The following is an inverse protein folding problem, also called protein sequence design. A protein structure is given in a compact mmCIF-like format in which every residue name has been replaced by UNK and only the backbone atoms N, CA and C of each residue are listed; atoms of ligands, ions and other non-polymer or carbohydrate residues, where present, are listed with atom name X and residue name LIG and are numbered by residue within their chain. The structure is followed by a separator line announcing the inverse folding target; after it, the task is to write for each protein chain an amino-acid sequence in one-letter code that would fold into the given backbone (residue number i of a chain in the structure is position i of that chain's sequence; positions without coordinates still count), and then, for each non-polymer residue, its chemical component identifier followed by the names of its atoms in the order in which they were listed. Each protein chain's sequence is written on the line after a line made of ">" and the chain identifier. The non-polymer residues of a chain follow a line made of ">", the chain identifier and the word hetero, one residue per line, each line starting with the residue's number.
data_IF_853695624293
#
_entry.id   IF_853695624293
#
_cell.length_a   1.000
_cell.length_b   1.000
_cell.length_c   1.000
_cell.angle_alpha   90.00
_cell.angle_beta   90.00
_cell.angle_gamma   90.00
#
_symmetry.space_group_name_H-M   'P 1'
#
loop_
_entity.id
_entity.type
_entity.pdbx_description
1 polymer ?
#
# COMPACT_ATOMS: atom_id res chain seq x y z
N UNK A 1 7.59 -37.07 20.23
CA UNK A 1 7.36 -35.10 20.34
C UNK A 1 8.27 -34.85 19.57
N UNK A 2 8.04 -34.70 18.32
CA UNK A 2 8.63 -33.83 17.30
C UNK A 2 8.44 -32.35 17.68
N UNK A 3 9.47 -31.63 18.25
CA UNK A 3 9.50 -30.43 18.51
C UNK A 3 9.13 -29.55 16.78
N UNK A 4 8.60 -29.38 16.46
CA UNK A 4 7.91 -28.53 15.09
C UNK A 4 8.93 -27.11 15.14
N UNK A 5 9.71 -27.39 14.15
CA UNK A 5 10.63 -25.91 14.35
C UNK A 5 9.99 -25.28 13.49
N UNK A 6 9.41 -23.96 13.95
CA UNK A 6 9.03 -22.49 13.68
C UNK A 6 9.45 -22.21 11.99
N UNK A 7 8.82 -22.04 11.54
CA UNK A 7 8.36 -22.13 9.77
C UNK A 7 9.64 -20.69 9.72
N UNK A 8 10.50 -21.09 9.60
CA UNK A 8 11.52 -19.72 9.37
C UNK A 8 11.39 -19.57 8.27
N UNK A 9 10.24 -19.21 7.49
CA UNK A 9 9.70 -18.21 6.26
C UNK A 9 10.29 -16.83 6.67
N UNK A 10 11.21 -16.31 5.39
CA UNK A 10 11.71 -14.85 5.52
C UNK A 10 10.32 -13.53 5.90
N UNK A 11 10.59 -12.95 6.62
CA UNK A 11 9.25 -11.51 6.65
C UNK A 11 9.89 -11.05 5.47
N UNK A 12 8.98 -10.12 4.85
CA UNK A 12 8.95 -9.39 3.59
C UNK A 12 8.56 -7.79 4.24
N UNK A 13 9.36 -7.04 3.95
CA UNK A 13 8.89 -5.76 4.34
C UNK A 13 8.83 -5.13 2.79
N UNK A 14 7.65 -4.95 2.66
CA UNK A 14 7.59 -3.81 1.06
C UNK A 14 7.08 -2.72 1.27
N UNK A 15 7.25 -1.69 0.70
CA UNK A 15 6.97 0.02 0.47
C UNK A 15 6.40 0.39 -0.50
N UNK A 16 5.30 1.05 -0.73
CA UNK A 16 5.22 2.19 -2.17
C UNK A 16 6.39 2.27 -2.58
N UNK A 17 6.77 2.45 -3.63
CA UNK A 17 7.51 3.16 -4.62
C UNK A 17 7.59 4.54 -4.44
N UNK A 18 9.27 5.36 -4.74
CA UNK A 18 9.11 6.38 -4.68
C UNK A 18 8.26 7.02 -5.54
N UNK A 19 8.66 6.82 -6.97
CA UNK A 19 7.54 7.24 -8.28
C UNK A 19 6.07 7.04 -7.91
N UNK A 20 5.84 6.32 -7.37
CA UNK A 20 4.58 6.31 -7.01
C UNK A 20 3.65 7.21 -6.06
N UNK A 21 4.71 7.83 -5.38
CA UNK A 21 4.22 8.54 -4.17
C UNK A 21 4.76 10.44 -5.60
N UNK A 22 5.42 10.32 -5.93
CA UNK A 22 5.61 11.41 -7.39
C UNK A 22 4.40 11.50 -7.74
N UNK A 23 4.17 10.44 -8.52
CA UNK A 23 2.45 10.28 -9.89
C UNK A 23 1.61 10.85 -9.08
N UNK A 24 1.16 10.47 -7.75
CA UNK A 24 0.03 10.96 -6.94
C UNK A 24 0.24 12.57 -6.04
N UNK A 25 1.11 13.15 -6.36
CA UNK A 25 0.97 14.31 -5.99
C UNK A 25 1.32 15.01 -7.66
N UNK A 26 1.81 14.80 -7.68
CA UNK A 26 1.94 15.18 -9.81
C UNK A 26 1.19 16.44 -10.09
N UNK A 27 -0.21 16.05 -10.49
CA UNK A 27 -1.69 16.48 -10.08
C UNK A 27 -1.54 18.16 -9.51
N UNK A 28 -1.04 17.37 -7.58
CA UNK A 28 -0.84 18.91 -7.11
C UNK A 28 0.29 19.88 -7.15
N UNK A 29 0.95 19.28 -7.69
CA UNK A 29 2.35 19.95 -8.00
C UNK A 29 1.83 21.04 -9.52
N UNK A 30 1.39 20.48 -9.94
CA UNK A 30 0.83 20.85 -11.29
C UNK A 30 -0.39 22.10 -11.29
N UNK A 31 -1.21 22.16 -10.38
CA UNK A 31 -1.91 22.58 -9.37
C UNK A 31 -1.42 24.24 -8.95
N UNK A 32 -0.50 23.63 -7.98
CA UNK A 32 0.40 24.84 -7.26
C UNK A 32 0.89 25.43 -7.97
N UNK A 33 2.09 24.90 -9.23
CA UNK A 33 2.60 25.58 -10.24
C UNK A 33 1.13 27.04 -11.20
N UNK A 34 0.19 26.05 -11.33
CA UNK A 34 -1.09 26.98 -11.88
C UNK A 34 -1.22 28.09 -11.23
N UNK A 35 -1.63 27.96 -9.70
CA UNK A 35 -1.70 29.12 -9.36
C UNK A 35 -0.71 30.23 -9.07
N UNK A 36 0.60 29.60 -8.56
CA UNK A 36 1.37 30.58 -9.16
C UNK A 36 2.04 31.48 -10.15
N UNK A 37 1.68 30.65 -10.68
CA UNK A 37 2.06 31.86 -12.67
C UNK A 37 0.47 32.60 -12.55
N UNK A 38 -0.56 32.27 -11.88
CA UNK A 38 -1.62 33.13 -12.04
C UNK A 38 -1.91 34.43 -11.04
N UNK A 39 -1.17 34.28 -9.77
CA UNK A 39 -0.90 35.00 -8.53
C UNK A 39 0.06 35.63 -8.90
N UNK A 40 0.90 35.43 -9.66
CA UNK A 40 1.74 36.23 -10.50
C UNK A 40 1.15 37.70 -11.33
N UNK A 41 0.57 37.13 -12.40
CA UNK A 41 0.40 37.65 -13.60
C UNK A 41 -1.31 38.94 -13.45
N UNK A 42 -2.21 37.86 -12.70
CA UNK A 42 -3.10 38.54 -12.14
C UNK A 42 -3.70 38.95 -10.83
N UNK A 43 -3.53 38.19 -9.66
CA UNK A 43 -3.96 38.19 -8.46
C UNK A 43 -2.86 37.78 -7.63
N UNK A 44 -2.09 38.88 -7.15
CA UNK A 44 -1.27 38.22 -6.09
C UNK A 44 -1.81 37.41 -4.65
N UNK A 45 -2.99 37.65 -3.91
CA UNK A 45 -3.13 36.76 -3.00
C UNK A 45 -3.41 35.41 -3.22
N UNK A 46 -3.70 35.05 -4.49
CA UNK A 46 -3.44 33.59 -4.72
C UNK A 46 -2.32 32.89 -4.37
N UNK A 47 -0.99 33.46 -4.25
CA UNK A 47 0.15 33.06 -3.53
C UNK A 47 0.27 31.80 -2.37
N UNK A 48 -0.88 32.66 -1.66
CA UNK A 48 -1.28 31.94 -0.37
C UNK A 48 -1.88 30.35 -0.72
N UNK A 49 -2.61 30.05 -1.90
CA UNK A 49 -3.43 29.15 -2.00
C UNK A 49 -2.38 28.25 -2.49
N UNK A 50 -1.38 28.70 -3.32
CA UNK A 50 -0.48 27.93 -4.20
C UNK A 50 0.35 27.28 -2.80
N UNK A 51 0.66 27.84 -2.24
CA UNK A 51 1.94 27.58 -0.92
C UNK A 51 1.00 26.75 -0.39
N UNK A 52 -0.14 26.39 -0.13
CA UNK A 52 -1.15 25.71 0.45
C UNK A 52 -1.11 24.28 0.18
N UNK A 53 -1.49 24.21 -1.32
CA UNK A 53 -1.33 23.31 -2.02
C UNK A 53 0.05 22.20 -1.74
N UNK A 54 1.06 23.46 -2.11
CA UNK A 54 2.32 22.92 -2.12
C UNK A 54 2.30 21.68 -0.62
N UNK A 55 2.02 22.96 0.67
CA UNK A 55 2.17 21.85 1.62
C UNK A 55 1.13 20.69 1.77
N UNK A 56 0.22 20.55 1.45
CA UNK A 56 -0.35 19.65 0.69
C UNK A 56 -0.23 18.38 0.71
N UNK A 57 0.60 18.72 -0.78
CA UNK A 57 1.18 18.15 -1.39
C UNK A 57 2.39 17.19 -0.87
N UNK A 58 3.03 18.49 -0.15
CA UNK A 58 4.50 17.58 0.84
C UNK A 58 3.76 16.55 1.79
N UNK A 59 2.60 17.21 2.70
CA UNK A 59 2.18 16.06 3.52
C UNK A 59 1.46 14.76 2.99
N UNK A 60 1.03 14.72 1.73
CA UNK A 60 0.65 13.86 1.02
C UNK A 60 1.99 12.62 0.77
N UNK A 61 2.71 13.46 -0.05
CA UNK A 61 4.14 12.63 -0.09
C UNK A 61 4.97 11.50 0.98
N UNK A 62 4.63 12.28 2.55
CA UNK A 62 5.59 12.18 3.33
C UNK A 62 4.33 10.72 3.86
N UNK A 63 2.96 10.94 3.39
CA UNK A 63 2.29 10.03 3.99
C UNK A 63 2.63 8.57 3.08
N UNK A 64 2.40 8.57 2.19
CA UNK A 64 2.49 7.78 1.23
C UNK A 64 4.22 6.77 1.69
N UNK A 65 4.81 7.55 1.76
CA UNK A 65 6.29 7.07 1.93
C UNK A 65 6.16 6.64 3.04
N UNK A 66 5.66 6.77 4.59
CA UNK A 66 5.58 6.42 5.39
C UNK A 66 4.63 4.98 5.56
N UNK A 67 3.91 4.56 4.72
CA UNK A 67 3.22 3.10 4.56
C UNK A 67 4.34 2.14 4.48
N UNK A 68 3.76 1.24 5.18
CA UNK A 68 4.88 0.11 5.27
C UNK A 68 4.20 -1.30 5.35
N UNK A 69 3.98 -2.09 4.41
CA UNK A 69 3.96 -3.32 4.61
C UNK A 69 4.25 -4.56 4.90
N UNK A 70 4.32 -5.14 5.94
CA UNK A 70 4.83 -6.22 6.80
C UNK A 70 4.16 -7.98 6.22
N UNK A 71 4.87 -8.44 5.55
CA UNK A 71 4.31 -10.25 5.43
C UNK A 71 4.81 -10.97 5.86
N UNK A 72 4.11 -11.49 7.09
CA UNK A 72 4.80 -12.37 8.04
C UNK A 72 4.46 -14.06 7.22
N UNK A 73 4.61 -15.26 8.16
CA UNK A 73 3.95 -16.17 7.63
C UNK A 73 2.92 -16.57 7.95
N UNK A 74 2.40 -15.90 8.80
CA UNK A 74 0.74 -16.30 9.95
C UNK A 74 0.16 -14.74 9.19
N UNK A 75 0.53 -13.42 9.41
CA UNK A 75 -0.63 -12.88 9.36
C UNK A 75 0.53 -11.32 8.26
N UNK A 76 -0.70 -10.73 8.00
CA UNK A 76 -0.19 -9.41 7.25
C UNK A 76 -0.12 -8.22 8.00
N UNK A 77 0.77 -7.22 7.87
CA UNK A 77 1.02 -6.58 8.93
C UNK A 77 0.38 -4.60 7.97
N UNK A 78 0.12 -4.17 8.27
CA UNK A 78 0.12 -2.41 7.13
C UNK A 78 0.19 -1.52 8.81
N UNK A 79 1.47 -0.67 8.02
CA UNK A 79 1.60 0.45 9.48
C UNK A 79 1.73 1.46 8.29
N UNK A 80 0.61 2.41 8.75
CA UNK A 80 0.06 3.63 8.15
C UNK A 80 0.15 4.69 9.00
N UNK A 81 0.84 6.35 8.23
CA UNK A 81 0.15 7.49 9.39
C UNK A 81 1.63 8.43 9.43
N UNK A 82 1.94 9.78 9.52
CA UNK A 82 2.90 10.32 9.88
C UNK A 82 2.37 10.97 11.04
N UNK A 83 1.71 11.38 11.69
CA UNK A 83 1.04 11.88 12.92
C UNK A 83 0.92 10.71 13.84
N UNK A 84 0.26 10.07 13.54
CA UNK A 84 -0.42 8.97 14.25
C UNK A 84 -0.34 7.61 13.61
N UNK A 85 0.24 6.98 14.00
CA UNK A 85 0.50 5.37 13.42
C UNK A 85 -0.54 4.08 13.89
N UNK A 86 -1.42 4.03 12.67
CA UNK A 86 -2.41 3.29 12.69
C UNK A 86 -1.28 1.99 11.71
N UNK A 87 -1.84 1.01 12.99
CA UNK A 87 -1.66 -0.57 12.41
C UNK A 87 -2.47 -1.30 12.35
N UNK A 88 -2.69 -2.38 11.35
CA UNK A 88 -3.65 -3.12 10.74
C UNK A 88 -3.07 -4.67 10.55
N UNK A 89 -3.75 -5.12 11.30
CA UNK A 89 -3.25 -6.52 11.39
C UNK A 89 -4.46 -7.38 10.85
N UNK A 90 -3.97 -8.43 9.65
CA UNK A 90 -5.04 -9.13 9.29
C UNK A 90 -4.71 -10.74 8.99
N UNK A 91 -4.94 -11.59 9.71
CA UNK A 91 -4.05 -13.45 9.52
C UNK A 91 -4.79 -13.85 8.28
N UNK A 92 -3.42 -14.43 7.43
CA UNK A 92 -2.97 -14.67 6.15
C UNK A 92 -4.30 -16.21 5.72
N UNK A 93 -4.59 -16.52 6.57
CA UNK A 93 -5.92 -17.69 5.96
C UNK A 93 -7.54 -17.04 6.13
N UNK A 94 -7.24 -15.33 6.62
CA UNK A 94 -8.45 -15.17 5.98
C UNK A 94 -8.58 -14.59 4.70
N UNK A 95 -8.04 -14.29 4.22
CA UNK A 95 -7.34 -13.73 2.49
C UNK A 95 -8.09 -14.83 1.81
N UNK A 96 -8.95 -14.34 0.98
CA UNK A 96 -9.93 -15.19 0.41
C UNK A 96 -9.53 -15.11 -1.45
N UNK A 97 -9.47 -13.82 -1.68
CA UNK A 97 -8.86 -13.66 -3.41
C UNK A 97 -7.87 -12.57 -3.24
N UNK A 98 -7.22 -12.54 -4.56
CA UNK A 98 -6.60 -11.57 -4.89
C UNK A 98 -6.68 -10.89 -5.89
N UNK A 99 -6.74 -9.72 -6.49
CA UNK A 99 -6.78 -8.99 -7.35
C UNK A 99 -5.71 -7.93 -7.95
N UNK A 100 -4.75 -8.48 -8.62
CA UNK A 100 -3.40 -7.31 -9.12
C UNK A 100 -4.04 -6.07 -10.35
N UNK A 101 -4.19 -5.04 -9.90
CA UNK A 101 -4.51 -4.14 -11.29
C UNK A 101 -3.11 -3.10 -11.31
N UNK A 102 -2.91 -2.73 -12.59
CA UNK A 102 -1.78 -2.20 -13.03
C UNK A 102 -2.49 -1.07 -13.96
N UNK A 103 -2.58 0.10 -13.57
CA UNK A 103 -3.17 1.06 -14.39
C UNK A 103 -2.02 1.51 -15.43
N UNK A 104 -2.03 2.22 -16.90
CA UNK A 104 -1.20 1.92 -17.62
C UNK A 104 0.33 2.86 -17.35
N UNK A 105 0.25 3.83 -15.95
CA UNK A 105 0.68 4.79 -15.14
C UNK A 105 1.71 3.93 -14.81
N UNK A 106 1.56 2.86 -13.91
CA UNK A 106 2.03 1.87 -13.47
C UNK A 106 2.49 0.73 -13.74
N UNK A 107 2.35 0.42 -14.83
CA UNK A 107 2.50 -0.41 -16.13
C UNK A 107 4.47 0.12 -16.73
N UNK A 108 4.21 1.57 -17.12
CA UNK A 108 5.28 2.27 -17.32
C UNK A 108 6.03 1.85 -16.59
N UNK A 109 6.21 2.38 -14.96
CA UNK A 109 7.19 1.83 -13.68
C UNK A 109 7.74 0.56 -13.48
N UNK A 110 6.78 -0.25 -13.76
CA UNK A 110 6.63 -1.86 -13.37
C UNK A 110 6.34 -1.89 -12.05
N UNK A 111 5.27 -1.02 -11.84
CA UNK A 111 4.39 -1.11 -10.40
C UNK A 111 3.31 -2.14 -10.26
N UNK A 112 2.91 -2.04 -9.19
CA UNK A 112 1.65 -2.99 -9.21
C UNK A 112 0.72 -1.86 -7.99
N UNK A 113 -0.92 -2.27 -7.89
CA UNK A 113 -1.57 -2.10 -7.15
C UNK A 113 -2.28 -3.63 -6.68
N UNK A 114 -1.91 -4.34 -5.04
CA UNK A 114 -2.97 -5.57 -5.10
C UNK A 114 -3.77 -5.26 -4.36
N UNK A 115 -5.31 -5.76 -4.46
CA UNK A 115 -6.17 -5.59 -3.66
C UNK A 115 -6.95 -7.30 -3.06
N UNK A 116 -6.75 -7.32 -1.34
CA UNK A 116 -6.54 -8.66 -0.92
C UNK A 116 -8.21 -8.44 -0.50
N UNK A 117 -8.91 -9.29 -0.62
CA UNK A 117 -9.98 -9.80 -0.06
C UNK A 117 -9.98 -10.97 1.11
N UNK A 118 -10.24 -10.12 2.30
CA UNK A 118 -10.67 -10.96 3.39
C UNK A 118 -11.72 -11.57 3.74
N UNK A 119 -11.97 -11.95 4.75
CA UNK A 119 -13.45 -12.52 5.74
C UNK A 119 -13.17 -12.02 7.06
N UNK A 120 -12.25 -11.14 7.20
CA UNK A 120 -12.16 -10.07 8.51
C UNK A 120 -13.10 -9.10 8.00
N UNK A 121 -14.19 -8.83 9.12
CA UNK A 121 -14.88 -8.07 8.85
C UNK A 121 -14.87 -6.43 9.30
N UNK A 122 -13.64 -6.06 10.03
CA UNK A 122 -12.89 -4.77 10.05
C UNK A 122 -12.13 -4.65 8.90
N UNK A 123 -11.58 -5.37 8.10
CA UNK A 123 -10.77 -4.93 6.79
C UNK A 123 -11.31 -6.26 5.63
N UNK A 124 -12.84 -6.25 5.07
CA UNK A 124 -12.70 -6.71 4.12
C UNK A 124 -12.15 -6.37 3.11
N UNK A 125 -11.68 -5.40 2.33
CA UNK A 125 -10.46 -5.17 1.49
C UNK A 125 -9.16 -4.34 2.03
N UNK A 126 -8.16 -5.11 1.40
CA UNK A 126 -6.68 -4.74 2.15
C UNK A 126 -5.97 -4.36 0.24
N UNK A 127 -5.41 -3.20 0.18
CA UNK A 127 -4.62 -2.55 -0.75
C UNK A 127 -3.76 -1.90 -0.12
N UNK A 128 -2.54 -3.18 -1.30
CA UNK A 128 -1.18 -2.32 -1.35
C UNK A 128 -0.96 -1.97 -2.68
N UNK A 129 -0.71 -0.58 -2.62
CA UNK A 129 -0.59 0.50 -3.63
C UNK A 129 0.85 0.85 -3.75
N UNK A 130 1.11 0.85 -4.83
CA UNK A 130 2.52 1.01 -5.63
C UNK A 130 3.76 0.43 -5.47
N UNK A 131 3.08 -0.88 -5.30
CA UNK A 131 4.56 -1.50 -4.70
C UNK A 131 5.19 -2.43 -6.04
N UNK A 132 6.56 -2.61 -6.27
CA UNK A 132 7.09 -3.00 -7.64
C UNK A 132 6.66 -4.15 -8.21
N UNK A 133 6.78 -4.41 -8.95
CA UNK A 133 6.18 -5.25 -9.57
C UNK A 133 7.40 -7.03 -9.17
N UNK A 134 6.49 -7.88 -8.52
CA UNK A 134 7.14 -8.77 -8.16
C UNK A 134 6.59 -9.92 -8.01
N UNK A 135 6.93 -10.93 -7.74
CA UNK A 135 6.69 -12.53 -7.43
C UNK A 135 5.94 -12.91 -5.89
N UNK A 136 5.17 -11.33 -5.65
CA UNK A 136 4.78 -11.35 -4.39
C UNK A 136 3.35 -12.10 -3.83
N UNK A 137 2.70 -11.98 -4.92
CA UNK A 137 1.60 -12.54 -5.09
C UNK A 137 1.49 -14.00 -5.38
N UNK A 138 2.51 -14.65 -5.81
CA UNK A 138 2.55 -16.11 -5.54
C UNK A 138 2.96 -16.63 -4.48
N UNK A 139 4.10 -15.73 -3.66
CA UNK A 139 4.36 -15.95 -2.16
C UNK A 139 3.52 -15.61 -1.58
N UNK A 140 2.63 -14.75 -1.27
CA UNK A 140 1.26 -14.73 -0.92
C UNK A 140 0.48 -15.59 -0.88
N UNK A 141 0.29 -16.01 -1.97
CA UNK A 141 -0.52 -17.56 -2.37
C UNK A 141 -0.22 -18.37 -1.70
N UNK A 142 1.00 -18.88 -1.58
CA UNK A 142 2.03 -20.06 -0.95
C UNK A 142 1.76 -19.59 0.58
N UNK A 143 1.59 -18.60 1.21
CA UNK A 143 2.17 -18.82 2.14
C UNK A 143 0.06 -19.09 2.89
N UNK A 144 -0.63 -18.23 1.91
CA UNK A 144 -2.14 -18.58 2.72
C UNK A 144 -2.36 -20.27 2.46
N UNK A 145 -2.16 -20.99 1.71
CA UNK A 145 -1.72 -22.25 1.70
C UNK A 145 -1.86 -22.82 2.74
N UNK A 146 -0.57 -22.64 2.94
CA UNK A 146 0.42 -22.96 4.47
C UNK A 146 -0.56 -22.57 5.81
N UNK A 147 -0.81 -21.95 5.75
CA UNK A 147 -1.59 -21.32 6.97
C UNK A 147 -2.75 -21.75 7.19
N UNK A 148 -3.50 -22.07 6.17
CA UNK A 148 -5.23 -23.01 6.32
C UNK A 148 -4.77 -24.24 6.84
N UNK A 149 -3.85 -25.24 5.96
CA UNK A 149 -3.45 -26.23 6.09
C UNK A 149 -3.00 -25.97 7.59
N UNK A 150 -1.65 -25.35 8.40
CA UNK A 150 -1.61 -25.85 9.37
C UNK A 150 -2.60 -25.68 10.64
N UNK A 151 -3.86 -24.62 10.42
CA UNK A 151 -5.10 -23.88 10.76
C UNK A 151 -6.17 -25.32 10.84
N UNK A 152 -6.00 -26.21 9.75
CA UNK A 152 -7.22 -27.00 9.45
C UNK A 152 -8.36 -26.68 9.16
N UNK A 153 -8.53 -25.24 8.64
CA UNK A 153 -9.52 -24.80 7.76
C UNK A 153 -9.39 -25.51 6.14
N UNK A 154 -10.30 -26.38 6.18
CA UNK A 154 -10.82 -26.99 4.90
C UNK A 154 -12.00 -26.60 4.86
N UNK A 155 -11.93 -25.85 3.36
CA UNK A 155 -13.32 -25.30 3.19
C UNK A 155 -14.01 -26.42 2.63
N UNK A 156 -15.21 -26.78 3.17
CA UNK A 156 -16.16 -28.05 2.73
C UNK A 156 -16.41 -27.26 1.67
N UNK A 157 -16.35 -27.50 0.90
CA UNK A 157 -17.42 -27.13 -0.31
C UNK A 157 -18.93 -28.00 -0.53
#
# INVERSE_FOLDING_TARGET
>A
MEVQQPNLQPVIEIRPAVIFAFIKICGLLLAAAGFLLLAWRYFPPLIWLSVAIMLFAAYRYLYIRRIRYLVTPEYLQISRGVFFRQVDTVELFRVKDYTLTQPFVLQIFKLMDLNLKTTDPENPEIWLRGIPLSDLVEQLRERVLETRQHNRIYEIN
#
